data_IF_636357172418
#
_entry.id   IF_636357172418
#
_cell.length_a   1.000
_cell.length_b   1.000
_cell.length_c   1.000
_cell.angle_alpha   90.00
_cell.angle_beta   90.00
_cell.angle_gamma   90.00
#
_symmetry.space_group_name_H-M   'P 1'
#
loop_
_entity.id
_entity.type
_entity.pdbx_description
1 polymer ?
#
# COMPACT_ATOMS: atom_id res chain seq x y z
N UNK A 1 -28.31 -28.84 -11.90
CA UNK A 1 -27.74 -27.80 -12.58
C UNK A 1 -27.09 -26.68 -11.20
N UNK A 2 -25.77 -26.87 -10.64
CA UNK A 2 -25.64 -26.26 -9.60
C UNK A 2 -25.34 -24.77 -10.06
N UNK A 3 -26.66 -23.74 -9.53
CA UNK A 3 -25.93 -22.08 -10.15
C UNK A 3 -24.70 -21.97 -9.23
N UNK A 4 -23.78 -21.56 -9.94
CA UNK A 4 -22.22 -20.58 -9.59
C UNK A 4 -22.81 -19.64 -8.32
N UNK A 5 -22.52 -19.58 -7.31
CA UNK A 5 -22.69 -18.49 -6.43
C UNK A 5 -22.08 -17.00 -6.96
N UNK A 6 -22.69 -15.99 -6.95
CA UNK A 6 -22.68 -14.55 -7.81
C UNK A 6 -21.10 -14.29 -7.39
N UNK A 7 -20.58 -14.46 -6.02
CA UNK A 7 -19.24 -14.25 -5.36
C UNK A 7 -18.24 -14.96 -6.53
N UNK A 8 -18.94 -16.31 -7.08
CA UNK A 8 -17.51 -16.83 -7.79
C UNK A 8 -17.50 -16.68 -8.89
N UNK A 9 -18.65 -16.29 -9.54
CA UNK A 9 -19.02 -15.36 -10.93
C UNK A 9 -17.89 -14.17 -11.22
N UNK A 10 -18.32 -13.23 -9.87
CA UNK A 10 -17.78 -12.04 -9.74
C UNK A 10 -16.03 -12.15 -9.46
N UNK A 11 -15.65 -12.84 -8.87
CA UNK A 11 -14.26 -13.30 -8.91
C UNK A 11 -13.77 -13.84 -10.03
N UNK A 12 -14.56 -14.99 -10.69
CA UNK A 12 -13.62 -15.18 -12.27
C UNK A 12 -13.53 -14.07 -13.39
N UNK A 13 -14.78 -13.43 -13.16
CA UNK A 13 -15.04 -11.87 -14.26
C UNK A 13 -13.59 -10.81 -13.75
N UNK A 14 -13.29 -10.52 -12.62
CA UNK A 14 -12.41 -9.73 -12.06
C UNK A 14 -11.31 -10.59 -12.29
N UNK A 15 -10.36 -11.56 -12.07
CA UNK A 15 -9.52 -12.23 -12.45
C UNK A 15 -9.06 -11.91 -14.16
N UNK A 16 -10.23 -12.47 -14.46
CA UNK A 16 -10.03 -12.68 -16.55
C UNK A 16 -9.49 -11.05 -17.23
N UNK A 17 -10.11 -10.23 -16.10
CA UNK A 17 -9.82 -8.95 -16.29
C UNK A 17 -8.82 -8.21 -16.28
N UNK A 18 -8.40 -8.79 -14.93
CA UNK A 18 -6.99 -8.44 -14.86
C UNK A 18 -6.04 -9.35 -15.03
N UNK A 19 -5.81 -10.14 -15.86
CA UNK A 19 -5.28 -11.13 -16.73
C UNK A 19 -4.92 -10.25 -18.05
N UNK A 20 -5.96 -9.72 -18.34
CA UNK A 20 -5.55 -9.21 -20.05
C UNK A 20 -5.55 -7.42 -20.08
N UNK A 21 -6.40 -6.97 -18.64
CA UNK A 21 -5.85 -5.58 -18.73
C UNK A 21 -5.36 -4.95 -17.42
N UNK A 22 -4.28 -5.92 -16.93
CA UNK A 22 -3.45 -5.59 -15.52
C UNK A 22 -2.29 -4.79 -15.49
N UNK A 23 -2.34 -3.53 -14.83
CA UNK A 23 -1.11 -2.43 -15.06
C UNK A 23 0.48 -2.73 -14.77
N UNK A 24 1.19 -2.98 -15.45
CA UNK A 24 2.73 -3.04 -14.91
C UNK A 24 2.93 -1.77 -14.17
N UNK A 25 3.03 -2.25 -12.62
CA UNK A 25 3.36 -0.70 -11.96
C UNK A 25 4.49 -1.16 -11.01
N UNK A 26 5.47 -0.02 -10.97
CA UNK A 26 6.83 -0.75 -10.84
C UNK A 26 6.84 -0.85 -8.91
N UNK A 27 5.93 -0.63 -8.58
CA UNK A 27 5.61 -1.03 -6.86
C UNK A 27 5.47 -2.91 -7.11
N UNK A 28 5.23 -3.18 -8.33
CA UNK A 28 4.58 -4.53 -8.44
C UNK A 28 5.72 -5.44 -8.95
N UNK A 29 6.33 -5.42 -9.35
CA UNK A 29 7.68 -5.82 -9.98
C UNK A 29 8.64 -6.37 -8.82
N UNK A 30 9.12 -5.66 -7.68
CA UNK A 30 9.88 -6.38 -6.69
C UNK A 30 8.36 -6.11 -5.25
N UNK A 31 8.24 -6.70 -4.57
CA UNK A 31 7.01 -6.94 -3.85
C UNK A 31 8.53 -6.94 -2.08
N UNK A 32 8.37 -5.87 -1.44
CA UNK A 32 8.94 -5.72 -0.07
C UNK A 32 8.21 -5.06 0.16
N UNK A 33 8.26 -4.99 1.89
CA UNK A 33 7.03 -4.35 2.78
C UNK A 33 7.72 -3.20 2.51
N UNK A 34 9.07 -2.54 2.52
CA UNK A 34 9.06 -1.43 2.32
C UNK A 34 8.54 -0.82 0.86
N UNK A 35 9.07 -1.15 -0.02
CA UNK A 35 8.20 -0.87 -1.23
C UNK A 35 6.91 -0.61 -1.30
N UNK A 36 5.99 -1.73 -0.78
CA UNK A 36 4.68 -1.75 -0.77
C UNK A 36 3.98 -0.58 0.26
N UNK A 37 4.82 -0.42 1.59
CA UNK A 37 4.53 0.30 2.35
C UNK A 37 4.69 2.19 1.49
N UNK A 38 5.96 2.29 0.83
CA UNK A 38 6.00 3.34 0.31
C UNK A 38 5.28 3.90 -0.88
N UNK A 39 4.75 3.04 -1.89
CA UNK A 39 3.70 2.61 -2.73
C UNK A 39 2.22 2.91 -2.05
N UNK A 40 1.84 2.55 -1.27
CA UNK A 40 0.87 3.09 -0.45
C UNK A 40 0.52 4.28 0.09
N UNK A 41 1.66 4.77 0.75
CA UNK A 41 1.62 5.78 1.20
C UNK A 41 1.42 7.20 0.03
N UNK A 42 2.50 6.60 -0.91
CA UNK A 42 2.42 7.93 -2.08
C UNK A 42 1.31 7.74 -3.14
N UNK A 43 0.20 6.61 -2.89
CA UNK A 43 -0.72 6.77 -3.65
C UNK A 43 -1.97 7.05 -3.04
N UNK A 44 -1.98 7.58 -1.54
CA UNK A 44 -3.11 7.71 -1.20
C UNK A 44 -3.07 9.64 -1.48
N UNK A 45 -4.68 9.79 -2.41
CA UNK A 45 -5.00 11.39 -2.91
C UNK A 45 -3.96 11.40 -4.04
N UNK A 46 -3.58 10.24 -4.39
CA UNK A 46 -2.76 10.77 -5.60
C UNK A 46 -3.16 10.09 -6.58
N UNK A 47 -2.41 10.42 -7.92
CA UNK A 47 -2.94 9.94 -9.09
C UNK A 47 -1.45 9.28 -9.40
N UNK A 48 -2.07 7.75 -9.62
CA UNK A 48 -1.28 6.70 -10.25
C UNK A 48 0.02 7.35 -11.46
N UNK A 49 -0.36 7.97 -12.10
CA UNK A 49 0.87 8.14 -13.19
C UNK A 49 1.47 9.08 -12.75
N UNK A 50 1.59 10.27 -11.37
CA UNK A 50 2.14 10.85 -10.61
C UNK A 50 3.35 10.05 -9.85
N UNK A 51 2.87 8.63 -9.31
CA UNK A 51 3.03 8.28 -8.26
C UNK A 51 4.08 7.28 -9.15
N UNK A 52 3.95 6.90 -10.67
CA UNK A 52 4.76 5.92 -11.17
C UNK A 52 6.05 7.05 -11.63
N UNK A 53 5.82 7.95 -11.96
CA UNK A 53 7.45 9.02 -11.66
C UNK A 53 7.98 9.14 -10.94
N UNK A 54 7.42 8.99 -9.56
CA UNK A 54 8.28 9.14 -8.34
C UNK A 54 8.68 7.98 -7.85
N UNK A 55 8.14 7.07 -7.63
CA UNK A 55 8.74 5.93 -7.22
C UNK A 55 10.20 5.38 -7.26
N UNK A 56 10.28 5.14 -8.50
CA UNK A 56 11.89 4.36 -8.55
C UNK A 56 12.78 5.47 -7.98
N UNK A 57 13.08 7.10 -8.91
CA UNK A 57 13.39 7.78 -7.86
C UNK A 57 13.62 7.73 -6.54
N UNK A 58 12.67 7.81 -5.49
CA UNK A 58 12.01 7.64 -4.24
C UNK A 58 13.45 6.19 -3.71
N UNK A 59 12.87 5.63 -3.84
CA UNK A 59 13.32 4.35 -3.79
C UNK A 59 14.44 3.98 -4.01
N UNK A 60 15.36 4.75 -5.25
CA UNK A 60 16.74 4.85 -5.54
C UNK A 60 17.38 5.17 -4.48
N UNK A 61 16.96 6.43 -4.11
CA UNK A 61 17.07 7.30 -3.19
C UNK A 61 17.48 7.13 -1.86
N UNK A 62 16.29 6.40 -1.19
CA UNK A 62 15.84 5.68 -0.25
C UNK A 62 15.99 4.14 -0.31
N UNK A 63 16.91 3.23 -0.72
CA UNK A 63 16.66 2.12 -0.85
C UNK A 63 15.77 0.86 -0.03
N UNK A 64 16.21 1.12 1.09
CA UNK A 64 15.11 0.62 2.64
C UNK A 64 14.86 1.45 3.89
N UNK A 65 14.36 0.63 5.11
CA UNK A 65 13.93 1.54 6.20
C UNK A 65 15.21 1.97 6.71
N UNK A 66 16.54 1.88 6.87
CA UNK A 66 17.60 3.02 7.05
C UNK A 66 18.06 4.01 6.72
N UNK A 67 18.20 3.70 5.06
CA UNK A 67 18.43 4.93 4.35
C UNK A 67 17.47 6.18 4.56
N UNK A 68 16.29 5.90 4.57
CA UNK A 68 15.10 6.15 4.97
C UNK A 68 15.04 7.07 6.35
N UNK A 69 15.37 6.34 7.24
CA UNK A 69 15.61 7.35 8.77
C UNK A 69 16.54 8.02 9.04
N UNK A 70 17.45 7.41 8.40
CA UNK A 70 18.90 8.17 8.64
C UNK A 70 19.02 9.50 7.78
N UNK A 71 17.80 9.63 6.65
CA UNK A 71 17.73 10.66 5.77
C UNK A 71 17.07 12.16 6.37
N UNK A 72 17.72 13.62 5.78
CA UNK A 72 17.03 14.54 6.38
C UNK A 72 15.77 14.55 6.09
N UNK A 73 14.74 15.52 6.73
CA UNK A 73 13.29 15.69 6.25
C UNK A 73 13.50 16.84 5.36
N UNK A 74 14.55 17.53 4.80
CA UNK A 74 14.43 18.63 3.54
C UNK A 74 14.77 17.51 2.69
N UNK A 75 15.55 16.14 2.41
CA UNK A 75 15.99 15.41 1.17
C UNK A 75 14.64 14.61 1.19
N UNK A 76 14.13 14.43 2.22
CA UNK A 76 12.73 13.18 1.80
C UNK A 76 11.65 14.26 1.51
N UNK A 77 11.69 15.49 1.53
CA UNK A 77 10.69 16.54 1.30
C UNK A 77 10.96 16.98 -0.38
N UNK A 78 12.13 17.01 -0.81
CA UNK A 78 12.61 17.29 -2.03
C UNK A 78 12.25 16.30 -2.97
N UNK A 79 12.44 15.12 -2.87
CA UNK A 79 12.59 13.50 -3.20
C UNK A 79 10.34 13.80 -3.74
N UNK A 80 10.10 14.22 -2.68
CA UNK A 80 8.63 13.88 -2.23
C UNK A 80 8.10 15.24 -3.53
N UNK A 81 8.34 16.21 -4.11
CA UNK A 81 7.72 17.02 -4.65
C UNK A 81 6.97 16.87 -5.79
N UNK A 82 5.87 17.50 -6.29
CA UNK A 82 4.92 16.90 -7.54
C UNK A 82 3.99 15.81 -6.53
N UNK A 83 4.68 15.02 -6.02
CA UNK A 83 3.03 14.33 -4.96
C UNK A 83 1.86 14.89 -4.30
N UNK A 84 2.37 15.98 -3.58
CA UNK A 84 1.61 16.92 -2.63
C UNK A 84 1.14 16.00 -1.21
N UNK A 85 0.64 17.22 -0.53
CA UNK A 85 0.67 16.75 0.80
C UNK A 85 1.93 16.18 1.50
N UNK A 86 2.25 16.75 1.77
CA UNK A 86 4.02 16.41 2.21
C UNK A 86 4.19 15.76 3.48
N UNK A 87 2.70 15.93 4.66
CA UNK A 87 2.87 15.18 5.97
C UNK A 87 2.85 13.83 5.34
N UNK A 88 2.64 13.51 4.29
CA UNK A 88 2.81 11.87 4.33
C UNK A 88 4.18 11.50 4.08
N UNK A 89 5.30 12.15 3.63
CA UNK A 89 6.63 11.62 3.45
C UNK A 89 7.33 12.00 4.81
N UNK A 90 6.44 12.95 5.61
CA UNK A 90 7.35 12.96 7.15
C UNK A 90 6.69 11.83 7.64
N UNK A 91 5.40 11.04 7.83
CA UNK A 91 4.86 10.26 8.13
C UNK A 91 5.86 9.08 7.48
N UNK A 92 5.75 8.63 6.51
CA UNK A 92 6.94 7.81 6.16
C UNK A 92 8.21 7.86 6.59
N UNK A 93 8.78 8.60 6.99
CA UNK A 93 10.35 9.16 7.44
C UNK A 93 9.92 8.24 9.47
N UNK A 94 9.33 8.61 9.75
CA UNK A 94 8.58 8.37 11.18
C UNK A 94 8.48 6.66 11.40
N UNK A 95 7.35 6.31 10.24
CA UNK A 95 7.77 5.04 10.27
C UNK A 95 8.85 4.14 9.77
N UNK A 96 9.58 4.82 9.39
CA UNK A 96 11.32 4.37 9.12
C UNK A 96 12.10 4.16 10.21
N UNK A 97 11.95 5.33 11.07
CA UNK A 97 12.86 5.81 12.18
C UNK A 97 11.96 4.42 13.63
N UNK A 98 10.85 4.39 13.16
CA UNK A 98 10.16 3.19 14.17
C UNK A 98 10.67 2.17 13.85
N UNK A 99 10.52 1.48 12.77
CA UNK A 99 11.37 0.82 12.06
C UNK A 99 12.48 0.11 12.48
N UNK A 100 13.71 0.67 12.39
CA UNK A 100 14.72 0.67 12.33
C UNK A 100 15.47 0.58 14.46
N UNK A 101 14.29 1.34 15.09
CA UNK A 101 14.50 1.41 16.25
C UNK A 101 14.27 -0.14 16.89
N UNK A 102 13.08 -0.46 16.87
CA UNK A 102 12.55 -2.14 16.97
C UNK A 102 13.30 -3.08 16.67
N UNK A 103 14.06 -2.54 15.42
CA UNK A 103 14.99 -3.97 14.81
C UNK A 103 16.45 -3.70 15.77
N UNK A 104 17.04 -2.87 15.84
CA UNK A 104 17.71 -2.57 16.93
C UNK A 104 18.19 -3.44 18.21
N UNK A 105 16.92 -2.85 18.72
CA UNK A 105 16.40 -3.24 19.78
C UNK A 105 16.49 -5.37 19.92
N UNK A 106 16.34 -5.88 18.58
CA UNK A 106 15.69 -7.27 18.61
C UNK A 106 17.12 -8.20 18.03
N UNK A 107 17.82 -7.41 17.26
CA UNK A 107 19.32 -7.51 16.79
C UNK A 107 18.78 -8.76 15.00
N UNK A 108 17.51 -7.90 14.53
CA UNK A 108 17.68 -8.44 13.65
C UNK A 108 17.42 -7.66 12.25
N UNK A 109 17.69 -7.93 10.88
CA UNK A 109 18.02 -7.32 10.07
C UNK A 109 16.25 -6.93 9.48
N UNK A 110 15.99 -5.67 9.60
CA UNK A 110 15.37 -4.56 9.38
C UNK A 110 13.89 -4.39 8.01
N UNK A 111 13.64 -5.93 8.60
CA UNK A 111 12.08 -6.20 7.74
C UNK A 111 11.26 -5.71 8.66
N UNK A 112 11.30 -4.85 9.93
CA UNK A 112 10.73 -4.99 11.06
C UNK A 112 9.05 -4.35 11.25
N UNK A 113 8.57 -3.96 10.36
CA UNK A 113 7.15 -3.92 10.01
C UNK A 113 6.31 -5.01 10.85
N UNK A 114 5.71 -4.29 11.50
CA UNK A 114 4.57 -5.19 12.42
C UNK A 114 3.67 -5.80 11.28
N UNK A 115 3.51 -7.59 11.86
CA UNK A 115 2.76 -8.17 10.62
C UNK A 115 1.10 -8.35 11.30
N UNK A 116 0.66 -7.85 12.25
CA UNK A 116 -0.58 -7.36 12.87
C UNK A 116 -1.14 -6.60 12.23
N UNK A 117 -2.70 -6.09 11.72
CA UNK A 117 -3.46 -5.23 11.36
C UNK A 117 -3.13 -4.39 12.87
N UNK A 118 -3.05 -4.54 13.84
CA UNK A 118 -3.68 -3.50 14.80
C UNK A 118 -2.27 -1.99 15.33
N UNK A 119 -1.05 -3.12 14.66
CA UNK A 119 -0.20 -2.54 15.00
C UNK A 119 0.94 -1.80 14.02
N UNK A 120 -0.14 -2.00 12.29
CA UNK A 120 0.14 -1.38 11.67
C UNK A 120 -0.42 -0.04 11.68
N UNK A 121 -2.05 -0.11 12.06
CA UNK A 121 -3.07 0.99 11.98
C UNK A 121 -2.77 2.19 13.43
N UNK A 122 -1.68 1.97 14.13
CA UNK A 122 -0.75 2.45 15.21
C UNK A 122 0.40 3.44 14.42
N UNK A 123 1.30 2.96 13.07
CA UNK A 123 1.92 3.83 12.70
C UNK A 123 1.74 5.34 11.92
N UNK A 124 1.92 6.36 11.91
CA UNK A 124 1.41 7.16 11.41
C UNK A 124 1.52 7.01 9.92
N UNK A 125 0.38 7.96 9.52
CA UNK A 125 -0.44 7.87 8.46
C UNK A 125 -1.09 6.63 7.71
N UNK A 126 -1.00 5.60 8.46
CA UNK A 126 -1.45 4.18 8.28
C UNK A 126 -2.85 3.76 9.23
N UNK A 127 -3.86 4.01 8.11
CA UNK A 127 -5.32 3.68 8.10
C UNK A 127 -5.79 2.15 7.79
N UNK A 128 -6.72 1.85 8.24
CA UNK A 128 -7.27 0.84 8.23
C UNK A 128 -7.47 0.00 6.92
N UNK A 129 -7.49 0.83 5.49
CA UNK A 129 -7.19 0.44 3.73
C UNK A 129 -6.06 0.66 4.13
N UNK A 130 -5.01 1.30 4.21
CA UNK A 130 -3.59 0.88 4.23
C UNK A 130 -3.05 0.11 4.77
N UNK A 131 -3.24 -0.22 5.90
CA UNK A 131 -2.94 -1.43 6.53
C UNK A 131 -3.51 -2.84 5.87
N UNK A 132 -4.13 -2.78 5.61
CA UNK A 132 -4.81 -4.19 5.00
C UNK A 132 -4.21 -4.11 3.40
N UNK A 133 -3.99 -3.44 2.83
CA UNK A 133 -3.59 -3.44 1.74
C UNK A 133 -1.85 -4.02 1.59
N UNK A 134 -1.02 -3.49 3.13
CA UNK A 134 0.25 -3.61 3.22
C UNK A 134 0.11 -4.91 3.75
N UNK A 135 -0.99 -5.42 4.64
CA UNK A 135 -0.95 -7.44 4.57
C UNK A 135 -1.18 -8.30 3.71
N UNK A 136 -2.09 -7.27 2.89
CA UNK A 136 -2.27 -8.48 1.44
C UNK A 136 -1.29 -8.35 0.64
N UNK A 137 -0.22 -7.12 0.48
CA UNK A 137 0.35 -7.43 -0.76
C UNK A 137 1.87 -7.88 -0.10
N UNK A 138 2.48 -7.17 1.37
CA UNK A 138 3.82 -7.29 1.28
C UNK A 138 3.65 -8.20 1.97
N UNK A 139 2.92 -8.82 2.78
CA UNK A 139 3.05 -10.51 3.63
C UNK A 139 2.05 -11.78 3.20
N UNK A 140 0.95 -11.04 1.83
CA UNK A 140 0.36 -12.27 1.65
C UNK A 140 -0.49 -12.40 2.71
N UNK A 141 -1.14 -12.04 3.62
CA UNK A 141 -1.83 -12.18 4.44
C UNK A 141 -3.40 -11.29 4.06
N UNK A 142 -4.44 -12.10 3.45
CA UNK A 142 -5.96 -11.73 3.23
C UNK A 142 -6.51 -11.03 4.41
N UNK A 143 -6.57 -9.89 4.13
CA UNK A 143 -7.64 -8.75 4.75
C UNK A 143 -8.72 -8.02 3.63
N UNK A 144 -10.01 -8.00 4.23
CA UNK A 144 -11.01 -7.45 3.13
C UNK A 144 -10.08 -5.48 3.05
N UNK A 145 -9.94 -5.02 2.10
CA UNK A 145 -9.66 -3.92 1.86
C UNK A 145 -10.98 -3.28 1.01
N UNK A 146 -11.76 -2.42 1.78
CA UNK A 146 -13.17 -1.57 1.13
C UNK A 146 -12.93 -0.45 1.09
N UNK A 147 -12.30 -0.09 -0.09
CA UNK A 147 -11.95 1.20 -0.64
C UNK A 147 -13.27 1.89 -1.62
N UNK A 148 -13.28 3.12 -1.93
CA UNK A 148 -14.64 3.29 -2.69
C UNK A 148 -14.80 3.16 -4.37
N UNK A 149 -13.96 3.12 -4.48
CA UNK A 149 -14.10 2.10 -5.82
C UNK A 149 -14.50 0.66 -5.78
N UNK A 150 -13.48 -0.13 -4.83
CA UNK A 150 -14.39 -1.59 -4.58
C UNK A 150 -16.02 -1.45 -3.96
N UNK A 151 -15.85 -0.71 -2.95
CA UNK A 151 -17.88 -0.46 -2.81
C UNK A 151 -18.31 -0.46 -3.61
N UNK A 152 -18.30 0.41 -4.63
CA UNK A 152 -18.92 1.02 -5.58
C UNK A 152 -18.83 -0.32 -6.51
N UNK A 153 -17.81 -1.24 -7.17
CA UNK A 153 -18.53 -2.46 -7.83
C UNK A 153 -18.67 -3.84 -6.74
N UNK A 154 -18.84 -4.19 -5.89
CA UNK A 154 -19.47 -4.50 -4.83
C UNK A 154 -21.48 -3.68 -4.65
N UNK A 155 -21.33 -3.60 -4.48
CA UNK A 155 -22.70 -2.24 -4.57
C UNK A 155 -23.22 -2.61 -5.53
N UNK A 156 -22.51 -2.37 -7.31
CA UNK A 156 -23.24 -2.72 -8.54
C UNK A 156 -23.20 -4.03 -8.19
N UNK A 157 -22.50 -5.09 -8.12
CA UNK A 157 -22.78 -6.36 -8.39
C UNK A 157 -23.92 -7.02 -7.69
N UNK A 158 -23.74 -6.51 -6.21
CA UNK A 158 -24.68 -7.42 -5.45
C UNK A 158 -26.01 -6.96 -4.95
N UNK A 159 -25.94 -5.61 -5.30
CA UNK A 159 -27.01 -5.01 -4.37
C UNK A 159 -28.03 -3.78 -5.37
N UNK A 160 -27.59 -4.06 -6.63
CA UNK A 160 -28.52 -3.75 -7.49
C UNK A 160 -30.05 -3.22 -7.39
N UNK A 161 -30.31 -4.68 -6.59
CA UNK A 161 -31.83 -4.38 -6.29
C UNK A 161 -32.49 -4.08 -4.62
N UNK A 162 -31.75 -2.97 -4.49
CA UNK A 162 -32.21 -2.88 -2.60
C UNK A 162 -32.16 -0.70 -2.97
N UNK A 163 -33.13 -0.49 -3.65
CA UNK A 163 -33.09 0.73 -3.93
C UNK A 163 -34.73 0.07 -3.48
N UNK A 164 -35.29 0.73 -2.42
CA UNK A 164 -36.32 0.76 -1.84
C UNK A 164 -36.22 1.64 0.08
#
# INVERSE_FOLDING_TARGET
MHRRSTAVVCKQAVWRYYRRHGRDLPWRRVITPYRVTVSEIMLQQTQVSRVMQKFEPFISRFPDWRALAEASTADIINEWRGLGYNRRAIYLKRIAESVVAHDSSRGQKADGLPRDFRSLCKLPGIGPNTAGSIMAFAFNIPRPVIETNIRSVILHFFFKNKEN
#
